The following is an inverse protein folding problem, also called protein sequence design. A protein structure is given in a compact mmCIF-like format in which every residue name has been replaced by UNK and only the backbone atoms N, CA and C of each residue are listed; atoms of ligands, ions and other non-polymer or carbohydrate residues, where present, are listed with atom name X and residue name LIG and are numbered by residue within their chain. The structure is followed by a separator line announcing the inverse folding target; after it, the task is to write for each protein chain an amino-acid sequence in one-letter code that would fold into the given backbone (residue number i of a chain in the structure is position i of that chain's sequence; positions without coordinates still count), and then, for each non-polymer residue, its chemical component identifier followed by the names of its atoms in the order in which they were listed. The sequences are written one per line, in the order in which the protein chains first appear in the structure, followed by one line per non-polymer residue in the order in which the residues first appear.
data_IF_779048743808
#
_entry.id   IF_779048743808
#
_cell.length_a   1.000
_cell.length_b   1.000
_cell.length_c   1.000
_cell.angle_alpha   90.00
_cell.angle_beta   90.00
_cell.angle_gamma   90.00
#
_symmetry.space_group_name_H-M   'P 1'
#
loop_
_entity.id
_entity.type
_entity.pdbx_description
1 polymer ?
#
# COMPACT_ATOMS: atom_id res chain seq x y z
N UNK A 1 -5.43 -0.33 -9.56
CA UNK A 1 -5.23 1.10 -10.31
C UNK A 1 -6.33 1.47 -11.16
N UNK A 2 -6.61 0.14 -12.02
CA UNK A 2 -7.70 0.75 -13.19
C UNK A 2 -9.18 0.88 -12.63
N UNK A 3 -9.09 0.59 -11.31
CA UNK A 3 -10.25 0.66 -10.89
C UNK A 3 -10.55 2.14 -10.24
N UNK A 4 -9.64 2.79 -10.23
CA UNK A 4 -9.84 4.59 -9.34
C UNK A 4 -8.99 5.78 -10.45
N UNK A 5 -8.87 4.83 -11.42
CA UNK A 5 -8.44 5.81 -12.64
C UNK A 5 -6.83 6.48 -12.50
N UNK A 6 -6.08 5.70 -11.60
CA UNK A 6 -4.52 5.97 -11.73
C UNK A 6 -3.96 5.46 -12.22
N UNK A 7 -2.54 5.62 -12.94
CA UNK A 7 -1.66 5.14 -13.85
C UNK A 7 -0.84 4.00 -12.98
N UNK A 8 -0.80 4.52 -11.99
CA UNK A 8 -0.22 3.35 -11.66
C UNK A 8 -0.47 3.69 -9.52
N UNK A 9 -0.06 2.76 -8.52
CA UNK A 9 -0.37 2.70 -7.60
C UNK A 9 0.75 2.11 -6.70
N UNK A 10 1.62 3.26 -5.71
CA UNK A 10 3.15 3.06 -5.59
C UNK A 10 2.72 3.10 -4.33
N UNK A 11 3.97 1.96 -3.24
CA UNK A 11 4.54 1.83 -2.02
C UNK A 11 5.49 1.79 -1.81
N UNK A 12 6.34 2.63 -1.08
CA UNK A 12 7.95 2.97 -1.06
C UNK A 12 8.04 1.64 -0.35
N UNK A 13 9.66 1.14 -0.93
CA UNK A 13 10.49 -0.06 -0.16
C UNK A 13 10.61 0.78 1.26
N UNK A 14 10.11 -0.53 2.06
CA UNK A 14 10.68 -0.46 3.35
C UNK A 14 11.15 -2.06 4.19
N UNK A 15 10.80 -2.09 5.54
CA UNK A 15 11.58 -3.18 5.90
C UNK A 15 10.12 -3.80 6.09
N UNK A 16 9.18 -4.25 6.01
CA UNK A 16 8.38 -4.77 5.57
C UNK A 16 8.22 -5.44 4.32
N UNK A 17 8.99 -4.81 3.50
CA UNK A 17 9.33 -5.14 2.01
C UNK A 17 9.94 -6.04 1.97
N UNK A 18 11.08 -5.62 2.86
CA UNK A 18 12.74 -7.01 2.80
C UNK A 18 11.91 -8.19 3.85
N UNK A 19 11.30 -7.73 4.60
CA UNK A 19 10.61 -9.21 5.54
C UNK A 19 9.90 -10.12 4.74
N UNK A 20 8.92 -9.18 3.50
CA UNK A 20 8.21 -9.91 2.52
C UNK A 20 9.04 -11.11 1.54
N UNK A 21 9.99 -10.23 0.78
CA UNK A 21 11.35 -10.92 0.01
C UNK A 21 11.71 -12.64 0.84
N UNK A 22 12.25 -12.37 1.86
CA UNK A 22 12.76 -13.11 2.66
C UNK A 22 11.75 -14.64 2.74
N UNK A 23 10.44 -13.81 3.58
CA UNK A 23 9.31 -14.89 3.65
C UNK A 23 8.98 -15.75 2.51
N UNK A 24 9.63 -14.79 1.37
CA UNK A 24 9.08 -15.98 0.26
C UNK A 24 10.31 -16.34 -0.40
N UNK A 25 11.18 -16.79 0.07
CA UNK A 25 12.22 -17.17 0.04
C UNK A 25 13.36 -16.56 -0.89
N UNK A 26 13.54 -15.64 -0.86
CA UNK A 26 15.19 -15.06 -0.85
C UNK A 26 16.07 -14.72 -0.28
N UNK A 27 17.35 -15.28 -1.14
CA UNK A 27 18.05 -15.42 -0.27
C UNK A 27 18.79 -14.26 0.87
N UNK A 28 19.33 -13.90 1.65
CA UNK A 28 20.29 -13.09 2.61
C UNK A 28 20.27 -12.23 1.69
N UNK A 29 21.68 -12.38 1.30
CA UNK A 29 22.39 -12.17 -0.41
C UNK A 29 21.66 -11.07 -0.68
N UNK A 30 20.75 -11.95 -1.52
CA UNK A 30 19.53 -10.94 -2.35
C UNK A 30 18.81 -9.93 -1.71
N UNK A 31 18.46 -10.05 -0.42
CA UNK A 31 17.69 -8.97 0.56
C UNK A 31 18.67 -7.95 0.89
N UNK A 32 20.09 -7.89 1.50
CA UNK A 32 20.55 -7.14 1.42
C UNK A 32 20.93 -6.07 0.24
N UNK A 33 21.11 -6.65 -0.94
CA UNK A 33 21.44 -5.96 -1.85
C UNK A 33 20.26 -5.16 -1.95
N UNK A 34 19.15 -5.47 -1.92
CA UNK A 34 18.13 -4.82 -2.30
C UNK A 34 17.71 -3.74 -1.15
N UNK A 35 17.85 -3.74 -0.16
CA UNK A 35 17.86 -3.00 0.78
C UNK A 35 18.73 -1.72 0.42
N UNK A 36 19.80 -2.40 0.39
CA UNK A 36 21.26 -1.28 0.49
C UNK A 36 21.20 -0.39 -1.24
N UNK A 37 20.56 -0.86 -1.90
CA UNK A 37 20.27 0.03 -3.49
C UNK A 37 19.13 0.71 -2.94
N UNK A 38 17.97 0.18 -2.63
CA UNK A 38 16.68 0.98 -2.59
C UNK A 38 16.86 1.84 -1.83
N UNK A 39 18.11 2.20 -0.64
CA UNK A 39 18.85 3.62 0.30
C UNK A 39 19.53 4.40 -0.37
N UNK A 40 20.18 3.93 -1.88
CA UNK A 40 20.95 4.59 -2.70
C UNK A 40 20.47 5.20 -3.60
N UNK A 41 19.08 4.58 -4.01
CA UNK A 41 17.95 5.17 -5.30
C UNK A 41 17.14 6.35 -4.08
N UNK A 42 17.00 6.61 -2.85
CA UNK A 42 16.56 6.94 -2.04
C UNK A 42 14.98 6.80 -2.52
N UNK A 43 14.92 5.70 -2.31
CA UNK A 43 13.40 4.60 -3.01
C UNK A 43 13.11 4.12 -1.46
N UNK A 44 13.77 4.44 -0.57
CA UNK A 44 13.49 3.54 0.87
C UNK A 44 12.97 4.58 1.82
N UNK A 45 11.63 4.25 2.89
CA UNK A 45 11.20 4.71 3.34
C UNK A 45 10.93 4.08 4.87
N UNK A 46 11.66 5.45 5.75
CA UNK A 46 10.97 5.15 7.18
C UNK A 46 9.92 6.15 7.84
N UNK A 47 9.53 5.49 8.81
CA UNK A 47 8.66 6.77 9.40
C UNK A 47 8.64 7.90 9.45
N UNK A 48 10.17 8.07 10.20
CA UNK A 48 10.68 9.28 10.39
C UNK A 48 11.22 10.51 9.75
N UNK A 49 10.99 10.02 8.26
CA UNK A 49 11.14 10.65 6.68
C UNK A 49 10.71 12.00 6.56
N UNK A 50 10.76 12.90 5.81
CA UNK A 50 9.77 14.06 5.45
C UNK A 50 9.24 13.25 4.32
N UNK A 51 8.06 13.64 4.30
CA UNK A 51 6.91 13.32 3.03
C UNK A 51 7.37 13.91 2.21
N UNK A 52 7.07 13.33 1.13
CA UNK A 52 7.66 13.67 -0.35
C UNK A 52 6.38 14.93 -0.64
N UNK A 53 6.70 15.67 -1.54
CA UNK A 53 5.69 16.56 -2.15
C UNK A 53 4.32 16.32 -2.87
N UNK A 54 3.38 16.06 -2.45
CA UNK A 54 2.71 15.82 -3.47
C UNK A 54 1.85 16.82 -4.25
N UNK A 55 1.54 16.87 -5.10
CA UNK A 55 0.44 18.02 -5.89
C UNK A 55 -1.16 17.86 -5.41
N UNK A 56 -1.31 16.71 -4.32
CA UNK A 56 -2.55 16.71 -3.55
C UNK A 56 -2.19 15.44 -2.23
N UNK A 57 -2.76 15.85 -1.48
CA UNK A 57 -2.57 14.87 -0.34
C UNK A 57 -3.67 14.45 0.29
N UNK A 58 -4.38 12.85 0.37
CA UNK A 58 -5.60 12.94 0.66
C UNK A 58 -5.51 11.64 2.12
N UNK A 59 -6.03 12.38 2.96
CA UNK A 59 -5.74 11.23 4.08
C UNK A 59 -7.30 10.33 4.38
N UNK A 60 -6.92 9.10 5.08
CA UNK A 60 -7.56 8.54 5.52
C UNK A 60 -7.51 7.78 6.65
N UNK A 61 -8.31 8.01 7.57
CA UNK A 61 -8.26 7.46 9.06
C UNK A 61 -8.76 6.22 8.86
N UNK A 62 -7.78 4.88 9.34
CA UNK A 62 -8.02 3.53 8.86
C UNK A 62 -9.13 3.18 10.19
N UNK A 63 -9.26 3.77 11.46
CA UNK A 63 -10.14 3.77 12.44
C UNK A 63 -11.35 3.92 11.97
N UNK A 64 -11.63 4.63 10.63
CA UNK A 64 -13.00 4.77 10.52
C UNK A 64 -13.55 3.76 9.45
N UNK A 65 -12.73 2.60 8.93
CA UNK A 65 -12.81 1.68 7.87
C UNK A 65 -13.48 0.58 8.61
N UNK A 66 -14.90 0.50 8.32
CA UNK A 66 -15.71 -0.43 8.58
C UNK A 66 -16.15 -1.80 7.21
N UNK A 67 -15.84 -3.13 7.81
CA UNK A 67 -16.10 -3.79 6.74
C UNK A 67 -17.40 -3.81 5.83
N UNK A 68 -17.20 -3.82 4.75
CA UNK A 68 -17.92 -3.65 3.45
C UNK A 68 -18.06 -4.03 2.49
N UNK A 69 -19.44 -4.68 1.63
CA UNK A 69 -19.55 -5.20 0.74
C UNK A 69 -19.42 -4.27 -1.01
N UNK A 70 -19.29 -5.20 -1.93
CA UNK A 70 -19.33 -4.02 -3.19
C UNK A 70 -20.45 -4.57 -4.28
N UNK A 71 -21.61 -4.08 -4.44
CA UNK A 71 -22.15 -4.44 -5.31
C UNK A 71 -23.48 -3.83 -5.02
N UNK A 72 -24.86 -4.45 -5.99
CA UNK A 72 -24.53 -5.68 -6.62
C UNK A 72 -24.12 -5.57 -8.04
N UNK A 73 -24.28 -4.28 -8.34
CA UNK A 73 -23.78 -3.97 -10.20
C UNK A 73 -23.03 -3.09 -10.43
N UNK A 74 -21.99 -2.43 -9.19
CA UNK A 74 -20.75 -1.72 -9.77
C UNK A 74 -19.84 -1.79 -8.57
N UNK A 75 -18.45 -2.16 -8.76
CA UNK A 75 -17.23 -2.24 -8.01
C UNK A 75 -17.70 -0.99 -7.17
N UNK A 76 -18.20 0.08 -7.29
CA UNK A 76 -17.79 1.05 -6.67
C UNK A 76 -18.73 1.14 -5.64
N UNK A 77 -20.15 0.74 -5.72
CA UNK A 77 -21.43 0.67 -5.07
C UNK A 77 -20.62 0.01 -3.60
N UNK A 78 -20.18 0.68 -2.34
CA UNK A 78 -19.73 0.45 -1.01
C UNK A 78 -21.11 0.15 -0.27
N UNK A 79 -21.60 -1.24 0.11
CA UNK A 79 -22.43 -1.12 1.47
C UNK A 79 -21.33 -1.37 2.24
N UNK A 80 -22.00 -0.63 3.77
CA UNK A 80 -21.47 -1.38 4.82
C UNK A 80 -22.49 -3.02 5.30
N UNK A 81 -21.58 -3.25 5.43
CA UNK A 81 -21.86 -4.73 6.02
C UNK A 81 -23.13 -5.06 6.86
N UNK A 82 -23.37 -3.77 7.88
CA UNK A 82 -24.66 -3.84 8.56
C UNK A 82 -25.39 -3.54 7.88
N UNK A 83 -25.93 -2.58 7.14
CA UNK A 83 -26.80 -2.19 5.97
C UNK A 83 -26.97 -3.34 4.72
N UNK A 84 -26.26 -4.24 4.51
CA UNK A 84 -27.12 -6.20 3.81
C UNK A 84 -27.84 -6.42 4.90
N UNK A 85 -29.12 -6.56 4.81
CA UNK A 85 -30.32 -7.46 4.38
C UNK A 85 -29.70 -8.98 4.48
N UNK A 86 -29.84 -9.59 5.43
CA UNK A 86 -29.88 -11.25 5.21
C UNK A 86 -31.12 -11.87 4.10
#
# INVERSE_FOLDING_TARGET
APEYGATCGYFPIDKETIRYLETTGRTKSQCDLVEAYSKKLLAWYEPDMPDPQYTKVVTLDLGTVEKSLAGPKRPQDRIPLSQVKS
#
